data_IF_355473843415
#
_entry.id   IF_355473843415
#
_cell.length_a   1.000
_cell.length_b   1.000
_cell.length_c   1.000
_cell.angle_alpha   90.00
_cell.angle_beta   90.00
_cell.angle_gamma   90.00
#
_symmetry.space_group_name_H-M   'P 1'
#
loop_
_entity.id
_entity.type
_entity.pdbx_description
1 polymer ?
#
# COMPACT_ATOMS: atom_id res chain seq x y z
N UNK A 1 29.12 31.72 4.76
CA UNK A 1 28.62 29.82 6.11
C UNK A 1 27.01 30.00 5.90
N UNK A 2 26.19 30.72 6.91
CA UNK A 2 24.87 30.84 6.89
C UNK A 2 24.18 30.49 5.93
N UNK A 3 23.90 31.36 4.81
CA UNK A 3 23.58 31.39 3.64
C UNK A 3 23.57 29.97 2.70
N UNK A 4 24.70 29.43 2.65
CA UNK A 4 25.32 28.08 2.10
C UNK A 4 24.85 26.86 2.69
N UNK A 5 24.69 26.76 3.75
CA UNK A 5 24.20 26.35 5.35
C UNK A 5 22.93 25.51 4.63
N UNK A 6 21.66 27.06 4.63
CA UNK A 6 20.52 26.71 4.28
C UNK A 6 20.17 26.57 3.32
N UNK A 7 20.89 27.14 2.10
CA UNK A 7 20.55 26.09 0.65
C UNK A 7 20.61 25.03 1.05
N UNK A 8 21.86 23.83 1.62
CA UNK A 8 21.45 22.91 1.82
C UNK A 8 20.88 22.00 2.18
N UNK A 9 20.00 22.79 3.36
CA UNK A 9 18.88 22.14 4.49
C UNK A 9 17.67 22.14 3.57
N UNK A 10 17.46 23.24 2.46
CA UNK A 10 16.48 23.75 1.56
C UNK A 10 16.51 22.09 0.69
N UNK A 11 17.40 22.19 0.09
CA UNK A 11 17.66 21.18 -1.05
C UNK A 11 17.20 19.82 -0.48
N UNK A 12 17.82 19.01 0.71
CA UNK A 12 16.98 18.24 1.80
C UNK A 12 15.88 18.46 1.81
N UNK A 13 15.27 19.22 2.16
CA UNK A 13 13.96 19.28 2.53
C UNK A 13 13.31 18.92 1.44
N UNK A 14 13.53 19.27 0.37
CA UNK A 14 12.80 19.03 -1.24
C UNK A 14 13.27 18.13 -1.58
N UNK A 15 14.25 17.25 -1.66
CA UNK A 15 14.48 16.04 -1.54
C UNK A 15 13.61 15.17 -1.18
N UNK A 16 13.68 15.24 0.23
CA UNK A 16 12.92 14.43 1.62
C UNK A 16 11.47 14.67 1.09
N UNK A 17 10.78 15.87 1.21
CA UNK A 17 9.48 15.74 0.67
C UNK A 17 8.78 15.63 -0.73
N UNK A 18 9.69 15.60 -1.63
CA UNK A 18 9.52 14.71 -3.04
C UNK A 18 9.59 13.29 -3.09
N UNK A 19 10.75 12.73 -2.37
CA UNK A 19 10.99 11.01 -2.21
C UNK A 19 10.19 10.47 -1.03
N UNK A 20 9.56 10.98 -0.02
CA UNK A 20 9.21 10.48 1.05
C UNK A 20 7.83 11.49 1.40
N UNK A 21 7.20 11.54 0.96
CA UNK A 21 6.32 13.02 1.05
C UNK A 21 5.07 12.08 2.36
N UNK A 22 5.22 10.89 2.92
CA UNK A 22 4.68 10.18 3.74
C UNK A 22 5.08 10.17 5.06
N UNK A 23 6.53 10.74 5.02
CA UNK A 23 6.92 10.82 6.70
C UNK A 23 6.21 12.04 7.06
N UNK A 24 5.71 12.47 6.81
CA UNK A 24 5.01 14.14 6.71
C UNK A 24 3.67 14.13 6.91
N UNK A 25 3.04 12.66 6.88
CA UNK A 25 1.62 12.53 6.84
C UNK A 25 0.74 12.82 8.36
N UNK A 26 1.91 12.76 9.23
CA UNK A 26 0.99 13.69 10.63
C UNK A 26 1.58 14.72 10.73
N UNK A 27 -0.05 15.21 11.71
CA UNK A 27 0.59 16.85 12.27
C UNK A 27 1.94 16.70 13.01
N UNK A 28 2.44 16.23 13.46
CA UNK A 28 3.41 16.68 14.27
C UNK A 28 4.63 17.07 13.46
N UNK A 29 4.75 16.11 12.31
CA UNK A 29 6.02 16.24 11.66
C UNK A 29 5.91 17.36 10.66
N UNK A 30 4.51 17.32 10.20
CA UNK A 30 3.99 18.68 9.05
C UNK A 30 4.13 19.98 10.01
N UNK A 31 3.99 20.01 11.54
CA UNK A 31 4.39 21.22 12.02
C UNK A 31 6.06 21.44 12.32
N UNK A 32 7.06 20.35 12.60
CA UNK A 32 8.40 20.23 12.73
C UNK A 32 8.64 21.02 11.12
N UNK A 33 8.09 20.79 9.82
CA UNK A 33 8.96 20.89 8.64
C UNK A 33 8.54 22.57 8.79
N UNK A 34 7.00 23.09 8.94
CA UNK A 34 7.00 23.95 8.88
C UNK A 34 7.70 25.38 9.67
N UNK A 35 7.96 25.17 11.11
CA UNK A 35 8.96 25.37 11.92
C UNK A 35 10.47 25.63 11.18
N UNK A 36 10.84 24.26 10.94
CA UNK A 36 12.35 24.30 10.31
C UNK A 36 12.51 25.12 8.76
N UNK A 37 11.08 25.01 8.12
CA UNK A 37 11.33 26.00 6.68
C UNK A 37 10.59 27.67 7.44
N UNK A 38 9.72 28.05 8.09
CA UNK A 38 9.74 29.21 8.49
C UNK A 38 11.44 30.11 9.19
N UNK A 39 12.03 29.23 10.19
CA UNK A 39 13.51 29.61 10.67
C UNK A 39 14.56 29.60 9.28
N UNK A 40 14.37 29.07 8.67
CA UNK A 40 15.37 29.18 6.60
C UNK A 40 14.65 30.56 6.45
N UNK A 41 13.17 31.06 5.89
CA UNK A 41 13.04 31.92 5.69
C UNK A 41 13.58 33.31 5.93
N UNK A 42 13.65 33.40 7.72
CA UNK A 42 14.31 34.18 8.08
C UNK A 42 15.54 34.60 7.62
N UNK A 43 16.38 33.68 7.15
CA UNK A 43 17.44 33.67 6.86
C UNK A 43 18.05 34.23 5.01
N UNK A 44 16.87 34.85 4.79
CA UNK A 44 16.61 34.91 3.20
C UNK A 44 15.82 36.47 3.06
N UNK A 45 16.44 37.65 3.55
CA UNK A 45 15.45 38.89 3.80
C UNK A 45 15.28 39.09 2.52
N UNK A 46 16.32 39.33 1.43
CA UNK A 46 16.53 40.05 0.81
C UNK A 46 16.06 39.74 -1.02
N UNK A 47 15.62 38.90 -1.40
CA UNK A 47 15.36 38.49 -2.34
C UNK A 47 14.28 37.79 -2.89
N UNK A 48 13.31 36.91 -1.86
CA UNK A 48 12.11 36.40 -1.13
C UNK A 48 12.02 34.89 -2.22
N UNK A 49 13.49 34.66 -2.40
CA UNK A 49 13.27 33.10 -3.80
C UNK A 49 13.57 31.56 -2.82
N UNK A 50 13.74 31.75 -2.05
CA UNK A 50 14.18 30.77 -0.58
C UNK A 50 12.25 30.71 -0.08
N UNK A 51 11.70 31.53 0.24
CA UNK A 51 10.12 32.03 0.18
C UNK A 51 9.48 30.84 -0.79
N UNK A 52 9.21 31.65 -1.70
CA UNK A 52 9.02 30.96 -2.99
C UNK A 52 9.48 28.99 -3.05
N UNK A 53 10.65 28.60 -2.88
CA UNK A 53 10.72 27.61 -3.26
C UNK A 53 10.13 26.57 -1.89
N UNK A 54 10.27 27.32 -0.86
CA UNK A 54 9.74 26.24 0.85
C UNK A 54 8.23 26.53 -0.19
N UNK A 55 7.63 27.40 0.06
CA UNK A 55 6.09 27.36 -0.66
C UNK A 55 5.64 26.74 -1.71
N UNK A 56 6.23 26.38 -2.50
CA UNK A 56 6.27 25.15 -3.82
C UNK A 56 6.19 23.86 -3.02
N UNK A 57 7.55 23.66 -2.49
CA UNK A 57 7.53 22.93 -2.18
C UNK A 57 6.29 22.22 -0.72
N UNK A 58 6.11 22.52 -0.09
CA UNK A 58 5.22 22.76 1.11
C UNK A 58 3.89 22.02 0.02
N UNK A 59 3.87 22.83 -0.92
CA UNK A 59 2.34 23.01 -1.93
C UNK A 59 2.47 21.16 -2.69
N UNK A 60 3.38 21.00 -3.26
CA UNK A 60 4.02 19.69 -3.55
C UNK A 60 3.58 18.71 -2.80
N UNK A 61 4.32 18.52 -1.98
CA UNK A 61 3.96 17.81 -0.59
C UNK A 61 2.63 17.54 0.36
N UNK A 62 1.60 18.83 0.40
CA UNK A 62 0.32 18.59 0.43
C UNK A 62 -0.89 17.99 -0.99
N UNK A 63 -0.52 18.55 -2.14
CA UNK A 63 -0.35 17.64 -3.54
C UNK A 63 -0.72 16.17 -3.56
N UNK A 64 0.31 15.36 -3.05
CA UNK A 64 0.97 14.19 -3.18
C UNK A 64 0.36 13.56 -1.47
N UNK A 65 -0.06 14.10 -0.41
CA UNK A 65 -0.70 13.66 0.52
C UNK A 65 -1.96 13.47 0.56
N UNK A 66 -2.76 14.74 -0.49
CA UNK A 66 -4.06 14.62 -0.51
C UNK A 66 -4.75 14.03 -1.59
N UNK A 67 -3.66 12.99 -2.65
CA UNK A 67 -3.32 12.37 -3.99
C UNK A 67 -4.22 10.94 -3.19
N UNK A 68 -3.27 10.78 -1.96
CA UNK A 68 -2.83 9.13 -1.25
C UNK A 68 -4.55 9.16 -0.29
N UNK A 69 -4.63 10.29 0.10
CA UNK A 69 -6.14 10.10 0.87
C UNK A 69 -7.34 9.81 0.16
N UNK A 70 -7.31 10.80 -0.92
CA UNK A 70 -8.57 10.49 -2.32
C UNK A 70 -7.92 9.04 -2.21
N UNK A 71 -6.89 7.83 -2.49
CA UNK A 71 -7.04 7.04 -3.48
C UNK A 71 -7.22 6.04 -2.09
N UNK A 72 -7.18 6.25 -1.01
CA UNK A 72 -7.56 5.17 -0.08
C UNK A 72 -8.99 5.47 0.23
N UNK A 73 -9.63 6.34 0.11
CA UNK A 73 -11.25 6.82 0.59
C UNK A 73 -12.10 6.13 -0.62
N UNK A 74 -11.41 6.21 -1.66
CA UNK A 74 -11.86 5.06 -2.97
C UNK A 74 -11.82 3.85 -2.73
N UNK A 75 -10.76 3.27 -2.21
CA UNK A 75 -10.63 2.04 -1.64
C UNK A 75 -11.35 1.65 -0.21
N UNK A 76 -11.52 2.50 0.10
CA UNK A 76 -12.31 1.69 1.28
C UNK A 76 -13.54 1.41 0.55
N UNK A 77 -14.41 2.56 0.23
CA UNK A 77 -15.25 2.94 -0.43
C UNK A 77 -15.70 0.77 -1.21
N UNK A 78 -14.41 0.93 -1.92
CA UNK A 78 -14.65 -0.71 -2.36
C UNK A 78 -14.67 -1.92 -1.74
N UNK A 79 -13.92 -1.93 -0.71
CA UNK A 79 -13.55 -2.45 0.34
C UNK A 79 -15.19 -3.18 0.91
N UNK A 80 -15.36 -4.71 0.17
CA UNK A 80 -16.12 -5.36 0.78
C UNK A 80 -15.92 -5.66 2.21
N UNK A 81 -16.71 -6.01 3.52
CA UNK A 81 -16.31 -6.80 5.03
C UNK A 81 -16.19 -7.69 4.03
N UNK A 82 -15.06 -8.56 3.84
CA UNK A 82 -14.61 -9.81 4.15
C UNK A 82 -15.64 -10.65 5.38
N UNK A 83 -16.92 -11.22 5.33
CA UNK A 83 -17.40 -11.53 6.18
C UNK A 83 -16.52 -12.87 6.69
N UNK A 84 -16.27 -12.95 7.97
CA UNK A 84 -15.25 -13.97 8.33
C UNK A 84 -16.49 -15.22 8.82
N UNK A 85 -16.25 -16.06 7.37
CA UNK A 85 -16.80 -17.44 7.66
C UNK A 85 -15.25 -18.20 7.90
N UNK A 86 -15.23 -18.10 8.71
CA UNK A 86 -14.84 -19.61 9.32
C UNK A 86 -15.77 -20.52 9.45
N UNK A 87 -15.98 -21.30 8.32
CA UNK A 87 -16.35 -22.39 8.03
C UNK A 87 -15.79 -23.36 7.50
N UNK A 88 -14.83 -24.29 8.67
CA UNK A 88 -13.93 -25.47 7.86
C UNK A 88 -15.79 -26.23 7.74
N UNK A 89 -15.03 -26.84 6.00
CA UNK A 89 -16.04 -27.82 6.24
C UNK A 89 -17.79 -28.36 6.51
N UNK A 90 -18.55 -27.99 5.71
CA UNK A 90 -19.64 -28.70 5.49
C UNK A 90 -19.89 -28.19 3.35
N UNK A 91 -19.78 -29.68 3.25
CA UNK A 91 -20.08 -29.96 2.04
C UNK A 91 -21.37 -29.88 1.99
N UNK A 92 -22.02 -28.61 0.92
CA UNK A 92 -23.45 -28.70 0.33
C UNK A 92 -23.42 -28.16 -0.93
N UNK A 93 -23.81 -29.03 -1.96
CA UNK A 93 -23.81 -29.11 -3.61
C UNK A 93 -23.18 -27.85 -4.20
N UNK A 94 -22.16 -27.97 -4.64
CA UNK A 94 -21.80 -27.19 -5.96
C UNK A 94 -23.03 -26.60 -7.34
N UNK A 95 -23.33 -26.04 -7.15
CA UNK A 95 -24.15 -25.20 -8.48
C UNK A 95 -24.31 -23.63 -8.72
N UNK A 96 -23.23 -22.65 -7.77
CA UNK A 96 -22.97 -21.26 -8.00
C UNK A 96 -21.83 -21.06 -8.15
N UNK A 97 -20.58 -21.58 -8.15
CA UNK A 97 -19.86 -21.28 -8.19
C UNK A 97 -19.45 -20.91 -9.51
N UNK A 98 -19.46 -19.86 -10.39
CA UNK A 98 -18.77 -19.47 -11.53
C UNK A 98 -17.32 -20.43 -12.07
N UNK A 99 -17.74 -21.06 -13.34
CA UNK A 99 -15.67 -20.88 -13.39
C UNK A 99 -14.71 -19.52 -13.94
N UNK A 100 -13.52 -19.62 -13.66
CA UNK A 100 -12.70 -18.80 -13.75
C UNK A 100 -12.99 -18.63 -15.24
N UNK A 101 -13.38 -19.33 -15.99
CA UNK A 101 -13.35 -19.22 -17.47
C UNK A 101 -14.41 -18.98 -18.11
N UNK A 102 -15.71 -18.81 -17.21
CA UNK A 102 -17.09 -18.48 -17.53
C UNK A 102 -16.96 -16.71 -17.21
N UNK A 103 -15.93 -16.43 -16.38
CA UNK A 103 -15.54 -15.24 -16.00
C UNK A 103 -15.01 -13.85 -17.25
N UNK A 104 -13.58 -14.75 -17.75
CA UNK A 104 -12.77 -14.78 -18.56
C UNK A 104 -12.57 -15.70 -19.65
N UNK A 105 -13.05 -15.67 -20.30
CA UNK A 105 -12.79 -16.83 -21.43
C UNK A 105 -11.07 -17.09 -22.07
N UNK A 106 -10.53 -15.83 -21.96
CA UNK A 106 -9.25 -16.09 -22.98
C UNK A 106 -8.45 -15.72 -21.42
N UNK A 107 -7.50 -16.81 -21.13
CA UNK A 107 -6.26 -16.98 -19.94
C UNK A 107 -5.59 -16.33 -20.33
N UNK A 108 -4.80 -15.81 -21.18
CA UNK A 108 -4.19 -14.49 -21.35
C UNK A 108 -4.42 -13.28 -21.04
N UNK A 109 -5.59 -13.01 -21.22
CA UNK A 109 -6.52 -11.80 -20.33
C UNK A 109 -6.71 -11.54 -19.28
N UNK A 110 -7.21 -12.98 -18.96
CA UNK A 110 -7.09 -13.38 -17.34
C UNK A 110 -6.36 -12.70 -16.40
N UNK A 111 -4.87 -13.32 -17.16
CA UNK A 111 -3.23 -13.37 -16.68
C UNK A 111 -2.99 -12.30 -16.37
N UNK A 112 -2.99 -10.85 -17.29
CA UNK A 112 -2.72 -9.62 -17.64
C UNK A 112 -3.63 -8.86 -16.84
N UNK A 113 -4.88 -8.72 -16.46
CA UNK A 113 -5.29 -8.45 -15.46
C UNK A 113 -5.20 -8.97 -13.95
N UNK A 114 -5.05 -10.30 -13.87
CA UNK A 114 -4.32 -10.32 -12.49
C UNK A 114 -3.11 -9.36 -12.06
N UNK A 115 -2.14 -9.49 -13.21
CA UNK A 115 -1.09 -8.82 -13.26
C UNK A 115 -1.15 -7.46 -12.84
N UNK A 116 -2.19 -6.92 -13.97
CA UNK A 116 -1.92 -4.99 -13.48
C UNK A 116 -2.55 -5.13 -12.24
N UNK A 117 -3.41 -5.80 -11.56
CA UNK A 117 -4.18 -6.09 -10.14
C UNK A 117 -2.41 -6.24 -9.17
N UNK A 118 -1.65 -6.99 -9.25
CA UNK A 118 -0.59 -7.12 -8.28
C UNK A 118 0.12 -5.96 -8.47
N UNK A 119 0.50 -5.37 -9.59
CA UNK A 119 1.70 -4.35 -9.94
C UNK A 119 1.14 -3.36 -9.19
N UNK A 120 -0.52 -2.68 -9.03
CA UNK A 120 -0.94 -1.90 -8.36
C UNK A 120 -0.79 -1.51 -6.77
N UNK A 121 -0.84 -2.99 -6.46
CA UNK A 121 -0.73 -3.22 -4.71
C UNK A 121 0.49 -3.32 -4.56
N UNK A 122 1.29 -3.70 -5.24
CA UNK A 122 2.66 -3.99 -4.83
C UNK A 122 3.56 -2.43 -4.93
N UNK A 123 3.21 -1.62 -6.07
CA UNK A 123 3.28 -0.04 -5.62
C UNK A 123 3.11 0.72 -4.79
N UNK A 124 1.71 0.45 -4.29
CA UNK A 124 1.45 0.79 -2.94
C UNK A 124 2.20 0.21 -1.64
N UNK A 125 2.97 -0.71 -1.48
CA UNK A 125 3.71 -1.09 -0.49
C UNK A 125 5.19 -0.03 -0.65
N UNK A 126 5.22 0.73 0.52
CA UNK A 126 6.49 1.68 0.39
C UNK A 126 7.11 1.21 1.86
N UNK A 127 8.48 1.71 2.06
CA UNK A 127 9.60 1.33 2.62
C UNK A 127 9.08 1.56 4.11
N UNK A 128 8.67 2.28 4.34
CA UNK A 128 7.76 2.46 5.58
C UNK A 128 7.27 1.05 5.73
N UNK A 129 6.11 0.55 5.18
CA UNK A 129 5.61 -0.84 5.45
C UNK A 129 6.87 -2.02 5.76
N UNK A 130 7.87 -1.92 5.09
CA UNK A 130 8.52 -2.93 5.48
C UNK A 130 9.70 -2.85 6.27
N UNK A 131 10.12 -1.66 7.00
CA UNK A 131 10.70 -1.48 8.38
C UNK A 131 9.81 -1.49 9.63
N UNK A 132 8.62 -1.27 9.43
CA UNK A 132 7.90 -1.69 10.67
C UNK A 132 7.97 -3.16 10.60
N UNK A 133 8.29 -4.13 9.98
CA UNK A 133 8.06 -5.31 9.67
C UNK A 133 9.33 -5.70 10.52
N UNK A 134 10.66 -5.25 10.08
CA UNK A 134 11.91 -5.51 10.23
C UNK A 134 12.07 -5.07 11.71
N UNK A 135 11.42 -3.67 12.39
CA UNK A 135 11.18 -3.10 13.38
C UNK A 135 10.56 -4.25 14.64
N UNK A 136 9.69 -5.32 13.94
CA UNK A 136 8.95 -6.12 14.61
C UNK A 136 9.73 -7.27 14.76
N UNK A 137 10.17 -7.81 13.91
CA UNK A 137 11.18 -9.45 13.83
C UNK A 137 12.38 -9.30 15.37
N UNK A 138 12.98 -8.12 15.18
CA UNK A 138 13.93 -8.08 16.27
C UNK A 138 13.47 -7.78 17.75
N UNK A 139 12.00 -7.68 17.92
CA UNK A 139 11.14 -7.99 19.00
C UNK A 139 11.22 -9.21 18.97
N UNK A 140 11.60 -10.51 19.74
CA UNK A 140 11.43 -11.59 20.74
C UNK A 140 10.78 -11.92 21.57
N UNK A 141 10.40 -10.68 22.40
CA UNK A 141 9.46 -10.68 23.06
C UNK A 141 8.15 -10.10 23.11
N UNK A 142 6.89 -11.57 22.92
CA UNK A 142 5.59 -11.60 22.68
C UNK A 142 4.79 -10.87 23.16
N UNK A 143 5.09 -9.58 23.80
CA UNK A 143 4.31 -8.50 24.73
C UNK A 143 4.76 -6.99 23.98
N UNK A 144 3.80 -6.71 23.41
CA UNK A 144 3.06 -5.16 23.62
C UNK A 144 3.75 -4.61 22.90
N UNK A 145 4.90 -4.62 21.28
CA UNK A 145 4.62 -3.96 20.51
C UNK A 145 4.15 -3.52 19.61
N UNK A 146 2.96 -2.72 20.48
CA UNK A 146 1.74 -2.67 19.23
C UNK A 146 2.03 -0.84 18.87
N UNK A 147 2.92 -1.52 18.02
CA UNK A 147 3.51 -0.37 17.09
C UNK A 147 1.79 0.00 16.05
N UNK A 148 1.64 1.01 15.91
CA UNK A 148 0.29 1.69 15.43
C UNK A 148 -0.14 0.00 13.98
N UNK A 149 -0.91 -0.81 14.39
CA UNK A 149 -1.63 -1.52 13.56
C UNK A 149 -1.95 -0.52 11.82
N UNK A 150 -2.65 0.36 12.48
CA UNK A 150 -2.85 1.01 11.07
C UNK A 150 -2.14 1.60 10.09
N UNK A 151 -0.31 1.08 10.63
CA UNK A 151 0.66 1.79 9.28
C UNK A 151 1.26 0.65 8.44
N UNK A 152 0.57 -1.01 8.65
CA UNK A 152 1.32 -2.02 7.73
C UNK A 152 0.30 -2.09 6.42
N UNK A 153 -1.25 -1.33 6.54
CA UNK A 153 -2.20 -1.81 6.06
C UNK A 153 -2.03 -2.26 4.27
N UNK A 154 -1.32 -1.59 3.70
CA UNK A 154 -0.88 -1.69 1.98
C UNK A 154 0.13 -3.37 1.74
N UNK A 155 0.55 -3.50 2.83
CA UNK A 155 1.30 -4.95 2.61
C UNK A 155 0.06 -5.94 3.25
N UNK A 156 -0.40 -6.01 4.46
CA UNK A 156 -1.74 -6.74 4.92
C UNK A 156 -2.56 -6.83 3.56
N UNK A 157 -2.68 -5.87 3.38
CA UNK A 157 -3.84 -6.22 2.24
C UNK A 157 -3.23 -6.71 0.88
N UNK A 158 -1.79 -6.84 0.17
CA UNK A 158 -0.97 -7.47 -0.58
C UNK A 158 -1.55 -8.83 -0.12
N UNK A 159 -0.82 -9.35 0.76
CA UNK A 159 -1.14 -10.72 1.50
C UNK A 159 -1.71 -11.32 1.45
N UNK A 160 -3.09 -10.19 1.90
CA UNK A 160 -4.55 -11.40 1.99
C UNK A 160 -4.91 -11.21 0.02
N UNK A 161 -4.51 -10.50 -0.46
CA UNK A 161 -5.13 -10.72 -1.64
C UNK A 161 -4.41 -12.09 -2.59
N UNK A 162 -3.03 -12.03 -2.24
CA UNK A 162 -2.00 -13.51 -2.77
C UNK A 162 -2.76 -14.61 -2.13
N UNK A 163 -3.20 -14.43 -1.08
CA UNK A 163 -3.36 -16.20 -0.28
C UNK A 163 -5.01 -16.06 -0.71
N UNK A 164 -5.62 -15.09 -1.46
CA UNK A 164 -7.33 -15.15 -1.88
C UNK A 164 -7.03 -15.75 -3.14
N UNK A 165 -5.46 -15.19 -4.15
CA UNK A 165 -5.73 -15.68 -5.28
C UNK A 165 -5.08 -17.36 -5.64
N UNK A 166 -3.97 -17.35 -4.34
CA UNK A 166 -3.21 -18.46 -4.17
C UNK A 166 -4.76 -19.83 -3.74
N UNK A 167 -5.17 -19.54 -2.95
CA UNK A 167 -6.63 -20.42 -3.04
C UNK A 167 -7.58 -20.62 -3.80
N UNK A 168 -7.80 -19.56 -4.27
CA UNK A 168 -8.55 -19.77 -5.98
C UNK A 168 -8.20 -20.51 -6.88
N UNK A 169 -6.43 -20.54 -7.30
CA UNK A 169 -6.14 -21.19 -8.22
C UNK A 169 -5.79 -22.54 -7.59
N UNK A 170 -5.50 -22.64 -6.23
CA UNK A 170 -5.28 -24.43 -5.90
C UNK A 170 -7.12 -24.79 -6.08
N UNK A 171 -8.07 -24.23 -5.67
CA UNK A 171 -9.25 -24.84 -5.87
C UNK A 171 -9.76 -25.36 -7.36
N UNK A 172 -9.02 -24.04 -8.23
CA UNK A 172 -9.68 -25.13 -9.33
C UNK A 172 -9.03 -26.02 -10.23
N UNK A 173 -7.07 -26.16 -9.74
CA UNK A 173 -6.33 -27.37 -9.88
C UNK A 173 -7.42 -28.06 -9.33
N UNK A 174 -7.68 -28.33 -7.74
CA UNK A 174 -8.05 -29.78 -7.54
C UNK A 174 -9.69 -29.99 -8.39
N UNK A 175 -10.62 -28.82 -8.53
CA UNK A 175 -11.44 -29.53 -9.17
C UNK A 175 -11.27 -30.04 -10.54
N UNK A 176 -10.70 -29.27 -11.55
CA UNK A 176 -9.81 -30.19 -12.53
C UNK A 176 -10.01 -31.42 -12.46
N UNK A 177 -8.62 -31.67 -11.51
CA UNK A 177 -8.26 -32.94 -10.97
C UNK A 177 -9.36 -34.01 -10.56
N UNK A 178 -10.31 -33.51 -9.41
CA UNK A 178 -11.73 -34.71 -9.42
C UNK A 178 -12.44 -34.79 -10.69
N UNK A 179 -12.72 -34.31 -11.72
CA UNK A 179 -13.21 -34.01 -12.84
C UNK A 179 -13.03 -35.14 -13.36
N UNK A 180 -11.62 -35.24 -13.38
CA UNK A 180 -10.84 -36.32 -14.21
C UNK A 180 -10.11 -37.54 -13.76
N UNK A 181 -10.67 -37.61 -12.36
CA UNK A 181 -10.76 -38.94 -11.75
C UNK A 181 -11.66 -40.01 -11.72
N UNK A 182 -12.78 -38.69 -11.71
CA UNK A 182 -14.24 -39.45 -11.68
C UNK A 182 -14.61 -39.59 -12.94
N UNK A 183 -13.96 -39.12 -14.50
CA UNK A 183 -14.26 -39.77 -15.45
C UNK A 183 -13.37 -40.77 -15.59
N UNK A 184 -12.32 -41.38 -15.17
CA UNK A 184 -11.47 -42.84 -15.28
C UNK A 184 -11.81 -43.78 -14.34
N UNK A 185 -12.36 -43.62 -13.12
CA UNK A 185 -13.28 -44.84 -12.51
C UNK A 185 -14.52 -45.19 -13.36
N UNK A 186 -15.14 -44.52 -14.38
CA UNK A 186 -15.78 -44.95 -15.02
C UNK A 186 -16.09 -45.10 -16.37
N UNK A 187 -14.85 -45.82 -16.53
CA UNK A 187 -14.62 -46.75 -17.73
C UNK A 187 -14.41 -48.13 -17.43
#
# INVERSE_FOLDING_TARGET
>A
KLKSFAAKIIQLLKEWTETFPYDFQDEKSMKELKEIAHRITQCDEENGTVKKIISQMTQNLRMALSSRSQYQEIREKFRQPVTDKGTILKTKPQSTQKDILSVCCDPLILAQQLTYIELERVSNIYPEDLMQIVSHMDSLDNHKCRGDVTKTYNLEAYDNWFNCLSMLVATEICRVGIHRKQNSEMI
#
